data_IF_104498327667
#
_entry.id   IF_104498327667
#
_cell.length_a   1.000
_cell.length_b   1.000
_cell.length_c   1.000
_cell.angle_alpha   90.00
_cell.angle_beta   90.00
_cell.angle_gamma   90.00
#
_symmetry.space_group_name_H-M   'P 1'
#
loop_
_entity.id
_entity.type
_entity.pdbx_description
1 polymer ?
#
# COMPACT_ATOMS: atom_id res chain seq x y z
N UNK A 1 -5.20 -11.12 5.47
CA UNK A 1 -5.26 -10.85 4.19
C UNK A 1 -5.63 -12.44 3.43
N UNK A 2 -6.16 -12.66 2.84
CA UNK A 2 -6.11 -13.84 2.26
C UNK A 2 -5.03 -14.15 1.19
N UNK A 3 -4.25 -16.02 1.07
CA UNK A 3 -2.64 -16.19 0.45
C UNK A 3 -2.85 -15.34 -1.36
N UNK A 4 -4.58 -15.67 -1.88
CA UNK A 4 -4.56 -15.45 -3.24
C UNK A 4 -4.36 -14.36 -3.49
N UNK A 5 -4.88 -13.01 -2.66
CA UNK A 5 -4.36 -11.27 -2.64
C UNK A 5 -3.06 -11.25 -3.68
N UNK A 6 -3.08 -10.41 -4.62
CA UNK A 6 -1.75 -9.98 -5.17
C UNK A 6 -1.04 -9.37 -4.00
N UNK A 7 -0.92 -8.21 -3.28
CA UNK A 7 -0.29 -7.87 -2.22
C UNK A 7 -0.66 -8.69 -0.85
N UNK A 8 -0.10 -9.03 -0.18
CA UNK A 8 -0.70 -9.24 1.36
C UNK A 8 0.64 -9.68 2.19
N UNK A 9 0.93 -9.87 3.61
CA UNK A 9 1.74 -10.01 4.56
C UNK A 9 3.00 -10.81 4.22
N UNK A 10 2.88 -11.59 3.33
CA UNK A 10 4.07 -13.10 3.24
C UNK A 10 4.85 -11.65 1.74
N UNK A 11 4.59 -11.02 0.91
CA UNK A 11 5.01 -10.35 -0.52
C UNK A 11 5.56 -8.91 0.07
N UNK A 12 4.61 -7.88 0.91
CA UNK A 12 4.88 -6.84 0.80
C UNK A 12 5.80 -6.38 1.33
N UNK A 13 6.36 -6.86 2.48
CA UNK A 13 7.84 -6.59 2.35
C UNK A 13 9.03 -5.98 1.51
N UNK A 14 8.83 -7.37 0.95
CA UNK A 14 9.81 -7.28 -0.09
C UNK A 14 9.51 -6.42 -1.42
N UNK A 15 7.88 -6.52 -1.61
CA UNK A 15 7.39 -5.20 -2.85
C UNK A 15 8.06 -3.85 -2.10
N UNK A 16 7.79 -3.55 -1.19
CA UNK A 16 7.90 -2.23 -0.23
C UNK A 16 9.55 -1.08 -0.49
N UNK A 17 10.42 -2.82 0.10
CA UNK A 17 11.54 -2.18 0.47
C UNK A 17 12.54 -2.32 -0.67
N UNK A 18 12.24 -3.35 -1.37
CA UNK A 18 13.10 -3.94 -2.83
C UNK A 18 12.45 -3.75 -3.70
N UNK A 19 11.31 -3.34 -4.21
CA UNK A 19 10.72 -3.25 -5.13
C UNK A 19 10.93 -4.56 -5.96
N UNK A 20 10.75 -5.92 -5.08
CA UNK A 20 10.63 -7.27 -5.74
C UNK A 20 9.04 -7.99 -5.59
N UNK A 21 8.65 -8.27 -6.29
CA UNK A 21 7.44 -8.69 -6.49
C UNK A 21 7.39 -10.90 -6.42
N UNK A 22 7.60 -11.50 -5.07
CA UNK A 22 7.15 -13.16 -5.55
C UNK A 22 5.26 -13.11 -4.55
N UNK A 23 4.75 -13.85 -5.48
CA UNK A 23 3.74 -14.45 -5.13
C UNK A 23 3.55 -15.23 -3.83
N UNK A 24 2.44 -15.04 -3.32
CA UNK A 24 2.20 -15.12 -1.61
C UNK A 24 2.75 -17.19 -1.74
N UNK A 25 2.06 -18.03 -2.89
CA UNK A 25 1.91 -19.24 -3.07
C UNK A 25 3.51 -19.78 -2.93
N UNK A 26 4.35 -19.22 -3.73
CA UNK A 26 5.51 -19.54 -3.90
C UNK A 26 6.59 -19.15 -2.69
N UNK A 27 6.40 -18.17 -2.06
CA UNK A 27 6.92 -17.58 -0.48
C UNK A 27 6.68 -18.90 0.39
N UNK A 28 5.42 -19.44 0.30
CA UNK A 28 4.50 -20.66 1.29
C UNK A 28 5.75 -21.54 1.31
N UNK A 29 5.91 -22.10 -0.14
CA UNK A 29 6.84 -22.98 -0.41
C UNK A 29 8.14 -23.16 0.29
N UNK A 30 8.67 -22.01 0.43
CA UNK A 30 10.04 -21.66 0.71
C UNK A 30 9.70 -22.02 2.16
N UNK A 31 8.62 -22.19 3.17
CA UNK A 31 9.10 -22.31 4.23
C UNK A 31 8.89 -21.03 5.37
N UNK A 32 8.66 -19.72 4.46
CA UNK A 32 8.95 -18.44 5.79
C UNK A 32 8.02 -18.69 5.99
N UNK A 33 8.07 -18.33 7.40
CA UNK A 33 6.83 -17.51 8.22
C UNK A 33 6.13 -16.33 7.89
N UNK A 34 4.87 -16.09 7.75
CA UNK A 34 4.10 -15.29 8.05
C UNK A 34 4.30 -13.84 8.54
N UNK A 35 4.94 -12.93 8.27
CA UNK A 35 4.95 -11.63 9.49
C UNK A 35 3.66 -10.68 9.59
N UNK A 36 3.85 -11.07 11.37
CA UNK A 36 2.74 -10.25 11.64
C UNK A 36 3.05 -8.92 12.00
N UNK A 37 4.31 -7.85 12.11
CA UNK A 37 4.40 -6.69 12.05
C UNK A 37 5.62 -6.23 11.12
N UNK A 38 4.89 -5.59 10.13
CA UNK A 38 5.67 -4.91 8.88
C UNK A 38 6.16 -3.43 9.76
N UNK A 39 7.68 -3.13 9.58
CA UNK A 39 7.55 -1.65 9.80
C UNK A 39 8.35 -1.35 8.40
N UNK A 40 8.17 -0.31 7.62
CA UNK A 40 9.08 -0.26 6.37
C UNK A 40 9.20 1.80 6.86
N UNK A 41 10.37 2.07 6.57
CA UNK A 41 11.22 3.29 6.76
C UNK A 41 10.98 4.28 5.12
N UNK A 42 10.46 5.26 4.84
CA UNK A 42 10.92 5.24 3.20
C UNK A 42 11.54 6.67 3.50
N UNK A 43 12.23 6.99 2.79
CA UNK A 43 12.65 8.47 2.50
C UNK A 43 12.62 9.14 1.02
N UNK A 44 11.45 10.10 0.43
CA UNK A 44 11.04 10.53 -0.36
C UNK A 44 12.18 11.20 -0.98
N UNK A 45 11.77 12.09 -2.34
CA UNK A 45 12.51 12.57 -3.08
C UNK A 45 13.21 14.07 -2.48
N UNK A 46 11.88 14.48 -1.91
CA UNK A 46 12.01 15.95 -1.40
C UNK A 46 12.91 15.74 -0.16
N UNK A 47 13.57 14.35 0.42
CA UNK A 47 14.45 14.76 1.50
C UNK A 47 13.43 14.11 3.19
N UNK A 48 11.75 14.26 2.92
CA UNK A 48 11.16 13.96 3.80
C UNK A 48 11.14 12.60 4.10
N UNK A 49 10.65 12.44 5.12
CA UNK A 49 10.70 10.56 5.60
C UNK A 49 9.59 10.04 6.71
N UNK A 50 9.24 8.97 5.99
CA UNK A 50 7.91 8.34 6.42
C UNK A 50 7.81 7.11 6.90
N UNK A 51 7.55 6.75 8.13
CA UNK A 51 7.86 5.12 8.99
C UNK A 51 6.47 4.70 9.11
N UNK A 52 6.65 3.45 7.64
CA UNK A 52 5.20 3.10 7.23
C UNK A 52 4.83 1.44 8.16
N UNK A 53 3.63 1.04 8.89
CA UNK A 53 3.22 -0.28 9.45
C UNK A 53 2.33 -0.80 8.69
N UNK A 54 2.44 -2.15 8.63
CA UNK A 54 1.62 -2.45 7.39
C UNK A 54 0.72 -3.89 8.12
N UNK A 55 -0.40 -3.53 7.91
CA UNK A 55 -0.96 -4.40 8.40
C UNK A 55 -2.18 -5.24 7.73
N UNK A 56 -2.90 -6.65 7.62
CA UNK A 56 -3.89 -6.86 7.21
C UNK A 56 -5.45 -7.06 8.22
N UNK A 57 -5.20 -6.71 9.29
CA UNK A 57 -6.27 -6.41 10.22
C UNK A 57 -6.53 -5.50 10.53
N UNK A 58 -7.08 -4.53 9.93
CA UNK A 58 -7.26 -3.00 9.87
C UNK A 58 -8.25 -2.80 11.14
N UNK A 59 -9.57 -3.79 11.57
CA UNK A 59 -9.95 -3.68 12.47
C UNK A 59 -9.62 -3.24 14.23
N UNK A 60 -7.93 -3.82 14.07
CA UNK A 60 -7.04 -3.64 15.33
C UNK A 60 -6.76 -2.38 15.48
N UNK A 61 -7.24 -1.61 14.80
CA UNK A 61 -6.96 -0.36 14.98
C UNK A 61 -8.39 0.79 15.70
N UNK A 62 -9.13 -0.57 16.40
CA UNK A 62 -10.19 0.15 16.88
C UNK A 62 -11.73 0.45 15.56
N UNK A 63 -13.13 -0.20 16.13
CA UNK A 63 -14.12 0.36 15.33
C UNK A 63 -14.62 1.70 15.85
N UNK A 64 -13.64 2.20 17.16
CA UNK A 64 -14.71 3.52 17.52
C UNK A 64 -14.29 5.06 16.76
N UNK A 65 -15.16 5.33 16.48
CA UNK A 65 -15.16 6.54 15.59
C UNK A 65 -14.13 7.36 15.13
N UNK A 66 -13.65 6.97 13.69
CA UNK A 66 -12.75 8.32 13.05
C UNK A 66 -11.39 8.69 14.03
N UNK A 67 -10.53 7.48 15.01
CA UNK A 67 -9.65 8.36 15.89
C UNK A 67 -8.61 8.73 15.03
N UNK A 68 -7.68 8.90 16.46
CA UNK A 68 -5.99 9.35 15.80
C UNK A 68 -5.85 8.08 15.21
N UNK A 69 -6.00 6.73 15.12
CA UNK A 69 -5.33 5.79 14.28
C UNK A 69 -5.99 5.97 13.20
N UNK A 70 -6.95 5.94 12.31
CA UNK A 70 -7.69 5.64 11.22
C UNK A 70 -7.44 7.23 10.76
N UNK A 71 -6.66 7.91 11.28
CA UNK A 71 -6.37 9.35 10.45
C UNK A 71 -5.03 9.46 10.50
N UNK A 72 -4.13 8.22 10.45
CA UNK A 72 -2.65 8.04 10.59
C UNK A 72 -3.14 6.70 9.32
N UNK A 73 -3.90 5.99 8.54
CA UNK A 73 -3.66 5.56 7.58
C UNK A 73 -3.21 6.38 6.12
N UNK A 74 -2.01 5.71 5.66
CA UNK A 74 -1.62 6.69 4.65
C UNK A 74 -2.48 5.80 2.95
N UNK A 75 -2.65 4.56 3.21
CA UNK A 75 -2.51 3.90 1.98
C UNK A 75 -3.37 2.19 2.29
N UNK A 76 -4.18 2.18 1.06
CA UNK A 76 -4.52 0.43 1.15
C UNK A 76 -4.48 0.09 -0.11
N UNK A 77 -4.20 -1.26 -0.28
CA UNK A 77 -4.07 -2.38 -1.44
C UNK A 77 -5.26 -2.61 -1.28
N UNK A 78 -6.06 -2.64 -2.45
CA UNK A 78 -7.36 -2.94 -3.16
C UNK A 78 -7.83 -4.51 -3.23
N UNK A 79 -8.41 -5.25 -3.54
CA UNK A 79 -8.97 -6.48 -4.24
C UNK A 79 -10.08 -6.37 -4.94
N UNK A 80 -10.83 -5.08 -5.13
CA UNK A 80 -11.81 -4.97 -6.02
C UNK A 80 -13.12 -5.34 -5.35
N UNK A 81 -13.37 -5.74 -4.17
CA UNK A 81 -14.20 -6.36 -3.74
C UNK A 81 -14.66 -5.66 -2.74
N UNK A 82 -15.75 -5.13 -2.37
CA UNK A 82 -16.84 -3.92 -1.40
C UNK A 82 -16.48 -4.27 -0.36
N UNK A 83 -17.01 -5.92 0.06
CA UNK A 83 -16.78 -6.19 1.68
C UNK A 83 -15.27 -6.27 2.09
N UNK A 84 -14.43 -5.97 1.31
CA UNK A 84 -12.56 -5.49 1.96
C UNK A 84 -12.66 -4.41 2.97
N UNK A 85 -14.10 -3.33 2.64
CA UNK A 85 -13.86 -2.35 3.52
C UNK A 85 -14.96 -2.06 4.81
N UNK A 86 -15.57 -3.94 4.79
CA UNK A 86 -16.35 -4.13 5.69
C UNK A 86 -16.04 -3.86 7.00
N UNK A 87 -17.29 -2.56 7.79
CA UNK A 87 -16.85 -2.74 9.42
C UNK A 87 -15.73 -1.48 9.45
N UNK A 88 -15.30 -0.75 7.94
CA UNK A 88 -14.34 0.44 8.57
C UNK A 88 -15.05 1.63 8.78
N UNK A 89 -14.59 2.97 9.44
CA UNK A 89 -15.84 3.72 9.83
C UNK A 89 -15.89 4.94 8.82
N UNK A 90 -15.18 4.95 7.85
CA UNK A 90 -16.22 5.50 6.68
C UNK A 90 -17.45 5.12 5.87
N UNK A 91 -18.43 5.79 5.46
CA UNK A 91 -19.39 5.42 4.97
C UNK A 91 -19.39 4.88 4.07
N UNK A 92 -18.97 5.18 2.67
CA UNK A 92 -18.70 4.57 1.17
C UNK A 92 -17.10 4.08 1.19
N UNK A 93 -17.11 3.88 -0.53
CA UNK A 93 -15.96 3.50 -1.00
C UNK A 93 -15.07 5.00 -1.66
N UNK A 94 -15.78 5.87 -1.53
CA UNK A 94 -15.56 7.36 -1.93
C UNK A 94 -15.19 7.82 -1.25
N UNK A 95 -15.54 8.29 0.48
CA UNK A 95 -15.14 8.72 1.77
C UNK A 95 -13.40 7.84 1.99
N UNK A 96 -13.62 6.87 1.61
CA UNK A 96 -12.29 6.18 2.31
C UNK A 96 -11.06 6.67 1.12
N UNK A 97 -11.34 6.77 -0.42
CA UNK A 97 -10.41 7.10 -1.57
C UNK A 97 -10.12 8.61 -1.27
N UNK A 98 -10.88 9.92 -0.53
CA UNK A 98 -10.62 10.64 -0.31
C UNK A 98 -9.85 10.92 1.20
N UNK A 99 -9.92 9.66 1.91
CA UNK A 99 -8.95 10.14 2.78
C UNK A 99 -7.62 9.09 3.28
N UNK A 100 -8.15 7.97 2.02
CA UNK A 100 -6.71 6.75 2.42
C UNK A 100 -6.50 6.94 0.95
N UNK A 101 -5.03 7.12 0.21
CA UNK A 101 -4.77 6.34 -0.93
C UNK A 101 -5.01 4.98 -1.45
N UNK A 102 -5.95 4.81 -2.37
CA UNK A 102 -5.89 3.78 -2.60
C UNK A 102 -5.12 2.71 -3.76
N UNK A 103 -4.74 1.98 -3.48
CA UNK A 103 -3.46 0.75 -4.99
C UNK A 103 -4.28 -0.30 -5.30
N UNK A 104 -4.80 -0.24 -6.77
CA UNK A 104 -4.80 -1.58 -7.17
C UNK A 104 -4.03 -2.09 -7.77
N UNK A 105 -3.21 -3.53 -7.58
CA UNK A 105 -2.08 -4.42 -8.17
C UNK A 105 -2.32 -5.68 -8.63
N UNK A 106 -2.24 -5.44 -10.23
CA UNK A 106 -2.56 -6.72 -11.07
C UNK A 106 -1.34 -7.21 -12.27
N UNK A 107 -1.59 -7.95 -12.81
CA UNK A 107 -0.93 -8.36 -14.31
C UNK A 107 -1.22 -8.18 -15.21
N UNK A 108 -0.72 -7.59 -15.92
CA UNK A 108 -1.14 -6.98 -17.25
C UNK A 108 -1.88 -8.02 -18.19
N UNK A 109 -1.63 -9.42 -18.16
CA UNK A 109 -2.63 -10.14 -18.68
C UNK A 109 -3.90 -10.51 -17.76
N UNK A 110 -4.46 -10.09 -16.54
CA UNK A 110 -5.52 -10.62 -16.30
C UNK A 110 -6.40 -9.12 -16.38
N UNK A 111 -7.77 -9.69 -16.62
CA UNK A 111 -9.03 -8.88 -16.73
C UNK A 111 -8.97 -7.75 -15.86
N UNK A 112 -9.25 -6.45 -16.01
CA UNK A 112 -9.04 -5.61 -14.74
C UNK A 112 -10.65 -5.77 -14.02
N UNK A 113 -10.42 -5.59 -12.68
CA UNK A 113 -11.91 -5.84 -12.11
C UNK A 113 -12.51 -4.60 -12.29
N UNK A 114 -13.93 -4.65 -12.37
CA UNK A 114 -14.95 -3.74 -12.95
C UNK A 114 -15.67 -2.96 -11.98
N UNK A 115 -15.49 -3.54 -10.74
CA UNK A 115 -15.72 -2.17 -9.52
C UNK A 115 -14.74 -1.78 -9.33
N UNK A 116 -13.98 -1.84 -9.32
CA UNK A 116 -12.24 -1.01 -9.29
C UNK A 116 -11.97 -0.17 -10.51
N UNK A 117 -12.79 -0.24 -11.68
CA UNK A 117 -12.83 0.46 -12.53
C UNK A 117 -13.33 1.96 -12.07
N UNK A 118 -14.06 1.84 -11.19
CA UNK A 118 -15.30 2.93 -10.62
C UNK A 118 -14.59 3.36 -9.77
N UNK A 119 -13.53 2.58 -8.85
CA UNK A 119 -12.75 3.60 -7.65
C UNK A 119 -11.53 4.51 -7.90
N UNK A 120 -11.40 5.49 -6.87
CA UNK A 120 -10.34 6.23 -6.80
C UNK A 120 -9.25 5.95 -6.60
N UNK A 121 -9.45 4.79 -6.88
CA UNK A 121 -7.38 4.48 -6.83
C UNK A 121 -6.69 4.25 -7.90
N UNK A 122 -5.28 4.48 -7.51
CA UNK A 122 -4.17 3.92 -8.37
C UNK A 122 -4.11 2.72 -9.57
N UNK A 123 -3.99 2.98 -10.13
CA UNK A 123 -3.90 1.14 -10.89
C UNK A 123 -2.64 1.26 -11.09
N UNK A 124 -2.11 -0.07 -10.86
CA UNK A 124 -0.59 -0.68 -10.48
C UNK A 124 -0.64 -1.55 -11.86
N UNK A 125 -0.29 -1.92 -12.76
CA UNK A 125 0.29 -2.86 -13.31
C UNK A 125 1.44 -3.59 -14.41
N UNK A 126 1.50 -4.49 -14.00
CA UNK A 126 3.30 -5.11 -14.49
C UNK A 126 2.89 -6.57 -15.19
N UNK A 127 4.38 -6.78 -15.74
CA UNK A 127 4.12 -8.26 -16.29
C UNK A 127 4.52 -9.31 -15.27
N UNK A 128 3.46 -10.43 -15.72
CA UNK A 128 4.22 -11.56 -14.36
C UNK A 128 5.61 -12.39 -15.48
N UNK A 129 5.89 -12.21 -16.24
CA UNK A 129 6.93 -12.58 -16.85
C UNK A 129 8.19 -12.14 -15.96
N UNK A 130 9.30 -12.94 -15.53
CA UNK A 130 10.39 -13.00 -14.90
C UNK A 130 11.57 -12.04 -15.44
N UNK A 131 11.40 -12.03 -16.86
CA UNK A 131 12.33 -11.17 -17.65
C UNK A 131 12.08 -10.02 -17.78
N UNK A 132 10.96 -9.22 -17.17
CA UNK A 132 9.85 -7.70 -16.92
C UNK A 132 10.27 -7.24 -15.22
N UNK A 133 11.47 -7.99 -14.50
CA UNK A 133 11.23 -7.94 -13.04
C UNK A 133 11.66 -6.44 -12.91
N UNK A 134 12.61 -5.38 -13.68
CA UNK A 134 12.13 -4.47 -13.60
C UNK A 134 10.84 -3.42 -14.10
N UNK A 135 9.87 -3.92 -14.55
CA UNK A 135 8.99 -3.07 -14.67
C UNK A 135 8.24 -3.18 -12.73
N UNK A 136 8.59 -3.90 -11.76
CA UNK A 136 8.05 -4.07 -10.44
C UNK A 136 8.63 -2.46 -10.03
N UNK A 137 9.93 -2.49 -10.57
CA UNK A 137 10.76 -1.20 -9.94
C UNK A 137 10.00 -0.07 -10.28
N UNK A 138 9.77 0.03 -11.64
CA UNK A 138 9.39 1.34 -12.04
C UNK A 138 7.85 1.34 -11.26
N UNK A 139 6.76 0.54 -11.05
CA UNK A 139 5.63 0.77 -10.67
C UNK A 139 5.98 0.71 -9.56
N UNK A 140 6.61 0.34 -8.45
CA UNK A 140 6.92 0.72 -7.10
C UNK A 140 7.91 2.42 -7.14
N UNK A 141 8.17 2.94 -7.82
CA UNK A 141 8.73 3.89 -7.85
C UNK A 141 6.71 5.24 -7.99
N UNK A 142 6.52 4.72 -9.39
CA UNK A 142 5.12 5.54 -8.98
C UNK A 142 4.37 5.45 -7.92
N UNK A 143 4.51 4.01 -7.26
CA UNK A 143 3.44 4.07 -6.39
C UNK A 143 4.21 5.08 -5.12
N UNK A 144 5.43 5.08 -4.82
CA UNK A 144 5.81 5.83 -3.67
C UNK A 144 6.01 7.61 -4.16
N UNK A 145 6.06 8.14 -5.28
CA UNK A 145 5.94 9.01 -5.83
C UNK A 145 4.17 9.60 -5.38
N UNK A 146 3.42 8.45 -6.01
CA UNK A 146 1.99 9.01 -5.54
C UNK A 146 1.30 8.80 -4.29
N UNK A 147 1.99 8.49 -3.45
CA UNK A 147 1.89 8.04 -2.15
C UNK A 147 2.52 9.34 -1.66
N UNK A 148 3.23 9.96 -1.72
CA UNK A 148 3.70 11.08 -1.20
C UNK A 148 3.15 12.32 -1.73
N UNK A 149 2.47 12.40 -2.95
CA UNK A 149 1.66 13.68 -3.66
C UNK A 149 0.50 13.36 -2.54
N UNK A 150 -0.14 12.43 -2.12
CA UNK A 150 -0.96 12.07 -1.66
C UNK A 150 -0.52 12.83 -0.08
N UNK A 151 0.32 12.18 0.58
CA UNK A 151 0.72 12.37 1.86
C UNK A 151 0.59 13.91 2.40
N UNK A 152 1.83 14.85 1.56
CA UNK A 152 2.08 15.95 1.36
C UNK A 152 0.48 17.27 1.41
N UNK A 153 -0.49 16.45 0.58
CA UNK A 153 -1.54 17.24 0.09
C UNK A 153 -2.82 16.92 1.67
N UNK A 154 -2.56 15.25 1.75
CA UNK A 154 -3.98 15.46 3.13
C UNK A 154 -3.29 15.36 4.17
N UNK A 155 -2.15 14.38 4.16
CA UNK A 155 -1.54 14.04 5.56
C UNK A 155 -0.11 14.86 5.99
N UNK A 156 0.26 16.05 5.93
CA UNK A 156 1.84 16.00 5.80
C UNK A 156 2.24 16.10 7.31
N UNK A 157 1.16 15.54 8.64
CA UNK A 157 1.85 15.61 9.55
C UNK A 157 2.34 14.07 9.77
N UNK A 158 2.02 13.32 8.79
CA UNK A 158 2.85 12.00 8.77
C UNK A 158 4.32 12.10 8.40
N UNK A 159 4.67 13.31 7.10
CA UNK A 159 5.84 13.29 7.17
C UNK A 159 7.09 13.80 8.22
N UNK A 160 7.83 13.57 8.23
CA UNK A 160 9.13 14.28 9.06
C UNK A 160 9.84 14.42 8.15
N UNK A 161 9.84 16.26 8.54
CA UNK A 161 11.07 17.32 7.43
C UNK A 161 11.79 16.35 7.69
N UNK A 162 13.49 16.28 6.13
CA UNK A 162 14.48 16.38 6.53
C UNK A 162 15.20 16.65 7.87
N UNK A 163 16.45 16.25 8.22
CA UNK A 163 17.08 16.79 9.24
C UNK A 163 17.78 17.94 8.73
N UNK A 164 17.32 19.19 9.40
CA UNK A 164 17.76 20.58 8.84
C UNK A 164 19.15 20.64 8.98
N UNK A 165 19.86 20.13 7.38
CA UNK A 165 21.74 20.45 8.11
C UNK A 165 22.11 21.99 8.37
N UNK A 166 22.92 21.77 9.93
CA UNK A 166 22.99 22.58 10.72
C UNK A 166 23.96 23.33 9.71
N UNK A 167 23.85 24.51 9.05
CA UNK A 167 24.56 25.74 8.53
C UNK A 167 26.11 25.21 8.83
N UNK A 168 26.61 24.48 8.10
CA UNK A 168 28.24 24.07 8.63
C UNK A 168 28.83 25.57 7.31
#
# INVERSE_FOLDING_TARGET
AAVTAMVNMWNVRELLEQAKFTPALEKKQEGKPKETGIKVRHTFEDGSTATFIVTDSPLKLGADKMGAQWGNVAAVFVQGQAWQFKDWPMKSVVEIFEQIAGYYIRFADEVPNQTVKAWACTKLVFSKQRTKAHEVGVLMASFWVSLHTFLTKNKPHLLQKPPSSAMA
#
